data_IF_617227186993
#
_entry.id   IF_617227186993
#
_cell.length_a   1.000
_cell.length_b   1.000
_cell.length_c   1.000
_cell.angle_alpha   90.00
_cell.angle_beta   90.00
_cell.angle_gamma   90.00
#
_symmetry.space_group_name_H-M   'P 1'
#
loop_
_entity.id
_entity.type
_entity.pdbx_description
1 polymer ?
#
# COMPACT_ATOMS: atom_id res chain seq x y z
N UNK A 1 -18.90 16.86 -23.54
CA UNK A 1 -18.84 15.26 -24.33
C UNK A 1 -18.01 14.19 -22.96
N UNK A 2 -17.86 14.00 -21.97
CA UNK A 2 -16.69 12.93 -21.31
C UNK A 2 -16.28 12.05 -22.36
N UNK A 3 -14.86 12.26 -22.28
CA UNK A 3 -14.19 11.17 -23.08
C UNK A 3 -13.97 9.89 -22.71
N UNK A 4 -14.48 8.74 -22.92
CA UNK A 4 -14.30 7.67 -22.10
C UNK A 4 -13.51 7.05 -22.65
N UNK A 5 -12.03 7.53 -21.68
CA UNK A 5 -10.57 6.54 -22.21
C UNK A 5 -10.76 5.39 -21.65
N UNK A 6 -10.71 4.40 -22.31
CA UNK A 6 -10.21 3.04 -22.05
C UNK A 6 -8.84 2.84 -22.45
N UNK A 7 -8.13 1.89 -21.48
CA UNK A 7 -6.90 1.32 -21.63
C UNK A 7 -6.79 -0.28 -21.34
N UNK A 8 -6.46 -1.10 -21.94
CA UNK A 8 -6.20 -2.21 -22.06
C UNK A 8 -4.91 -2.49 -21.36
N UNK A 9 -5.06 -3.54 -20.23
CA UNK A 9 -3.92 -4.35 -19.54
C UNK A 9 -3.75 -5.36 -19.64
N UNK A 10 -3.16 -6.53 -19.59
CA UNK A 10 -3.10 -7.58 -19.01
C UNK A 10 -3.48 -8.84 -18.09
N UNK A 11 -3.19 -7.86 -16.89
CA UNK A 11 -3.48 -8.05 -15.51
C UNK A 11 -3.59 -6.71 -14.58
N UNK A 12 -5.03 -6.90 -14.39
CA UNK A 12 -5.43 -5.69 -12.90
C UNK A 12 -5.41 -6.47 -11.60
N UNK A 13 -4.80 -5.84 -10.60
CA UNK A 13 -5.66 -6.63 -9.18
C UNK A 13 -5.78 -5.62 -9.25
N UNK A 14 -7.31 -5.52 -8.22
CA UNK A 14 -8.04 -4.45 -7.67
C UNK A 14 -7.26 -4.83 -6.04
N UNK A 15 -6.87 -3.57 -5.61
CA UNK A 15 -6.38 -3.74 -4.26
C UNK A 15 -4.47 -4.01 -4.53
N UNK A 16 -3.94 -3.43 -3.59
CA UNK A 16 -2.50 -3.48 -3.10
C UNK A 16 -2.12 -3.98 -2.31
N UNK A 17 -3.12 -5.21 -1.88
CA UNK A 17 -2.09 -5.68 -0.08
C UNK A 17 -1.08 -7.23 -1.05
N UNK A 18 -1.09 -7.90 -0.41
CA UNK A 18 -0.10 -8.99 -0.32
C UNK A 18 -0.36 -9.76 -1.70
N UNK A 19 -1.72 -10.30 -1.81
CA UNK A 19 -2.14 -10.92 -2.46
C UNK A 19 -2.16 -9.96 -3.88
N UNK A 20 -2.52 -9.15 -4.46
CA UNK A 20 -2.66 -8.41 -5.31
C UNK A 20 -1.28 -7.71 -5.88
N UNK A 21 -0.47 -7.38 -5.34
CA UNK A 21 0.91 -7.37 -5.61
C UNK A 21 1.56 -8.09 -6.04
N UNK A 22 1.43 -8.97 -5.40
CA UNK A 22 2.67 -10.13 -5.46
C UNK A 22 2.07 -10.56 -7.04
N UNK A 23 1.08 -10.75 -7.39
CA UNK A 23 0.43 -10.95 -8.69
C UNK A 23 0.86 -10.12 -9.62
N UNK A 24 0.50 -9.29 -9.63
CA UNK A 24 0.88 -8.13 -10.57
C UNK A 24 2.55 -7.69 -10.92
N UNK A 25 3.11 -7.87 -9.53
CA UNK A 25 4.54 -7.87 -9.89
C UNK A 25 4.88 -9.17 -10.49
N UNK A 26 4.43 -10.33 -10.17
CA UNK A 26 4.82 -11.62 -11.11
C UNK A 26 4.25 -11.34 -12.51
N UNK A 27 3.27 -11.03 -12.68
CA UNK A 27 2.93 -10.80 -14.23
C UNK A 27 3.73 -9.90 -14.84
N UNK A 28 4.22 -8.44 -14.18
CA UNK A 28 5.28 -7.15 -14.68
C UNK A 28 6.32 -8.25 -15.25
N UNK A 29 7.22 -8.68 -14.44
CA UNK A 29 8.62 -10.02 -14.72
C UNK A 29 8.19 -10.61 -15.71
N UNK A 30 7.19 -11.22 -16.22
CA UNK A 30 6.96 -11.94 -17.35
C UNK A 30 6.46 -11.02 -18.49
N UNK A 31 6.76 -9.79 -18.50
CA UNK A 31 6.64 -8.66 -19.50
C UNK A 31 5.09 -8.50 -20.08
N UNK A 32 4.33 -8.55 -18.79
CA UNK A 32 2.93 -8.00 -19.27
C UNK A 32 2.44 -6.64 -18.57
N UNK A 33 1.99 -5.87 -19.33
CA UNK A 33 1.05 -4.60 -18.91
C UNK A 33 0.09 -4.75 -17.86
N UNK A 34 0.29 -3.92 -16.57
CA UNK A 34 -0.20 -4.53 -15.34
C UNK A 34 -0.32 -3.39 -15.26
N UNK A 35 -1.87 -3.11 -14.43
CA UNK A 35 -2.40 -2.29 -13.40
C UNK A 35 -2.93 -2.49 -11.66
N UNK A 36 -2.64 -2.14 -11.02
CA UNK A 36 -2.86 -2.01 -9.44
C UNK A 36 -3.76 -0.62 -9.29
N UNK A 37 -4.74 -1.11 -8.79
CA UNK A 37 -5.85 -0.35 -8.07
C UNK A 37 -6.18 -0.38 -6.22
N UNK A 38 -5.76 0.81 -5.47
CA UNK A 38 -5.95 0.72 -4.44
C UNK A 38 -6.48 1.97 -3.68
N UNK A 39 -7.37 1.54 -2.64
CA UNK A 39 -7.95 2.66 -2.47
C UNK A 39 -7.80 3.43 -1.21
N UNK A 40 -6.71 2.88 -0.24
CA UNK A 40 -6.13 3.13 0.74
C UNK A 40 -4.22 3.01 0.96
N UNK A 41 -3.53 2.61 1.30
CA UNK A 41 -2.31 2.46 1.37
C UNK A 41 -1.61 1.12 0.88
N UNK A 42 -0.47 1.11 0.35
CA UNK A 42 -0.01 0.57 -0.33
C UNK A 42 0.69 -1.08 0.58
N UNK A 43 0.70 -2.09 0.43
CA UNK A 43 0.97 -3.18 1.29
C UNK A 43 -0.66 -3.51 2.08
N UNK A 44 -1.64 -3.15 1.39
CA UNK A 44 -2.93 -3.43 2.18
C UNK A 44 -2.78 -3.78 3.60
N UNK A 45 -3.71 -4.93 4.76
CA UNK A 45 -3.65 -5.34 5.75
C UNK A 45 -2.71 -6.03 6.26
N UNK A 46 -1.79 -6.48 5.92
CA UNK A 46 -0.78 -6.89 6.20
C UNK A 46 0.46 -5.91 6.47
N UNK A 47 0.83 -4.93 5.76
CA UNK A 47 2.00 -4.16 6.72
C UNK A 47 1.06 -3.11 7.30
N UNK A 48 0.22 -2.66 7.03
CA UNK A 48 -0.50 -1.56 7.54
C UNK A 48 -0.95 -1.85 9.19
N UNK A 49 -2.01 -3.06 8.94
CA UNK A 49 -2.48 -3.19 10.41
C UNK A 49 -2.51 -4.87 10.80
N UNK A 50 -1.85 -5.51 10.03
CA UNK A 50 -1.86 -7.14 10.38
C UNK A 50 -0.41 -7.29 11.08
N UNK A 51 -0.07 -8.51 9.94
CA UNK A 51 1.31 -9.23 9.96
C UNK A 51 2.71 -8.08 10.67
N UNK A 52 3.06 -6.93 9.96
CA UNK A 52 4.34 -6.21 10.45
C UNK A 52 3.82 -5.65 11.74
N UNK A 53 2.87 -4.64 11.77
CA UNK A 53 2.92 -4.35 13.43
C UNK A 53 2.68 -5.22 14.74
N UNK A 54 1.51 -6.37 14.54
CA UNK A 54 1.74 -7.19 15.28
C UNK A 54 3.15 -8.33 15.43
N UNK A 55 4.03 -8.54 14.49
CA UNK A 55 5.04 -8.97 14.76
C UNK A 55 6.33 -7.88 15.80
N UNK A 56 6.46 -6.78 15.32
CA UNK A 56 6.45 -5.75 16.27
C UNK A 56 6.29 -5.61 17.71
N UNK A 57 4.94 -5.67 17.86
CA UNK A 57 4.72 -6.05 19.00
C UNK A 57 4.68 -7.29 20.18
N UNK A 58 4.61 -8.22 18.99
CA UNK A 58 5.35 -9.31 19.44
C UNK A 58 6.76 -10.10 20.35
N UNK A 59 8.01 -9.10 19.37
CA UNK A 59 8.77 -9.17 19.53
C UNK A 59 9.20 -8.80 20.89
N UNK A 60 8.37 -7.16 20.89
CA UNK A 60 8.74 -6.34 22.45
C UNK A 60 8.23 -7.27 23.63
N UNK A 61 7.09 -7.57 23.63
CA UNK A 61 6.64 -8.75 24.72
C UNK A 61 7.72 -9.82 24.76
N UNK A 62 8.12 -10.81 23.96
CA UNK A 62 9.24 -11.42 23.56
C UNK A 62 10.48 -10.57 24.75
N UNK A 63 10.51 -9.60 24.37
CA UNK A 63 11.68 -8.87 25.00
C UNK A 63 11.74 -8.72 26.71
N UNK A 64 10.63 -8.45 27.11
CA UNK A 64 9.87 -8.34 28.47
C UNK A 64 10.22 -9.30 29.15
N UNK A 65 9.56 -10.59 28.48
CA UNK A 65 10.00 -11.71 28.70
C UNK A 65 11.10 -12.47 29.33
N UNK A 66 12.06 -12.33 28.24
CA UNK A 66 13.51 -12.96 28.33
C UNK A 66 14.21 -11.63 29.11
N UNK A 67 14.11 -10.57 29.87
CA UNK A 67 14.42 -9.41 30.42
C UNK A 67 13.88 -9.95 32.16
N UNK A 68 12.65 -10.38 32.37
CA UNK A 68 12.15 -10.77 34.06
C UNK A 68 12.90 -12.25 34.05
N UNK A 69 13.31 -12.66 33.43
CA UNK A 69 13.19 -14.30 33.10
C UNK A 69 14.87 -14.18 33.47
N UNK A 70 15.79 -12.95 33.11
CA UNK A 70 17.27 -13.01 33.36
C UNK A 70 17.46 -13.51 34.43
N UNK A 71 17.16 -13.22 35.33
CA UNK A 71 17.64 -13.22 36.62
C UNK A 71 18.26 -14.71 37.09
N UNK A 72 16.93 -15.88 36.83
CA UNK A 72 17.04 -16.84 36.44
C UNK A 72 18.18 -17.53 35.93
N UNK A 73 18.69 -17.00 34.96
CA UNK A 73 20.14 -17.41 34.29
C UNK A 73 21.34 -16.39 34.86
N UNK A 74 21.46 -16.07 36.20
CA UNK A 74 22.59 -15.22 36.70
C UNK A 74 22.39 -14.07 36.29
N UNK A 75 21.87 -12.93 35.04
CA UNK A 75 21.91 -11.65 34.95
C UNK A 75 21.35 -10.69 36.24
N UNK A 76 22.35 -10.02 36.07
CA UNK A 76 21.55 -8.70 37.33
C UNK A 76 21.45 -7.89 36.05
N UNK A 77 19.71 -7.66 35.96
CA UNK A 77 18.81 -7.03 35.22
C UNK A 77 17.99 -5.69 36.15
N UNK A 78 18.07 -4.53 36.16
CA UNK A 78 17.10 -3.51 36.51
C UNK A 78 16.73 -2.80 35.30
N UNK A 79 14.94 -2.71 35.13
CA UNK A 79 14.01 -2.33 34.18
C UNK A 79 13.89 -0.97 34.96
N UNK A 80 14.31 0.30 34.55
CA UNK A 80 13.90 1.35 34.86
C UNK A 80 12.41 1.94 34.93
N UNK A 81 12.16 1.54 33.05
CA UNK A 81 10.95 2.19 32.78
C UNK A 81 10.29 1.61 31.21
N UNK A 82 9.31 1.74 30.68
CA UNK A 82 8.72 0.97 29.85
C UNK A 82 7.88 2.30 29.05
N UNK A 83 8.26 2.58 27.60
CA UNK A 83 7.41 3.55 26.93
C UNK A 83 6.93 3.04 26.08
N UNK A 84 5.31 2.89 26.28
CA UNK A 84 4.32 2.48 24.98
C UNK A 84 4.57 3.45 24.30
N UNK A 85 4.80 4.86 23.96
CA UNK A 85 4.86 6.03 23.18
C UNK A 85 6.20 5.41 22.50
N UNK A 86 7.25 5.43 22.85
CA UNK A 86 8.26 4.99 22.14
C UNK A 86 8.16 3.43 21.00
N UNK A 87 7.57 2.26 21.95
CA UNK A 87 7.33 1.36 20.89
C UNK A 87 6.78 1.85 20.05
N UNK A 88 4.90 2.14 20.03
CA UNK A 88 4.17 2.81 19.27
C UNK A 88 5.13 3.45 18.20
N UNK A 89 5.92 4.68 18.56
CA UNK A 89 6.78 5.31 17.35
C UNK A 89 7.02 4.44 16.69
N UNK A 90 7.80 3.80 17.39
CA UNK A 90 8.86 2.89 16.03
C UNK A 90 8.14 2.31 15.45
N UNK A 91 7.24 1.80 15.54
CA UNK A 91 6.93 0.53 15.04
C UNK A 91 5.88 1.17 13.49
N UNK A 92 5.26 2.34 13.98
CA UNK A 92 4.84 3.43 13.30
C UNK A 92 5.50 3.66 12.27
N UNK A 93 6.87 4.38 13.02
CA UNK A 93 7.92 4.57 11.42
C UNK A 93 8.51 3.46 11.09
N UNK A 94 8.87 1.84 11.40
CA UNK A 94 8.66 1.26 10.23
C UNK A 94 7.67 0.75 9.35
N UNK A 95 6.51 1.21 9.39
CA UNK A 95 5.53 0.81 8.77
C UNK A 95 5.69 1.69 7.37
N UNK A 96 5.87 2.99 8.18
CA UNK A 96 6.11 4.07 6.54
C UNK A 96 6.93 3.94 6.16
N UNK A 97 8.35 3.59 6.82
CA UNK A 97 9.23 2.94 5.55
C UNK A 97 9.02 1.99 4.81
N UNK A 98 8.14 0.67 5.05
CA UNK A 98 7.58 0.50 4.02
C UNK A 98 6.60 0.64 2.80
N UNK A 99 6.07 1.67 3.18
CA UNK A 99 4.76 2.38 2.88
C UNK A 99 5.18 3.23 1.24
N UNK A 100 6.34 3.86 2.24
CA UNK A 100 7.35 4.86 1.37
C UNK A 100 8.44 4.19 0.31
N UNK A 101 8.52 3.17 0.85
CA UNK A 101 9.73 2.50 -0.38
C UNK A 101 8.64 1.81 -1.60
N UNK A 102 7.42 1.70 -1.84
CA UNK A 102 6.00 1.17 -2.56
C UNK A 102 5.88 2.36 -3.60
N UNK A 103 5.97 3.90 -3.17
CA UNK A 103 5.94 4.92 -4.00
C UNK A 103 6.45 4.59 -5.25
N UNK A 104 8.12 4.23 -5.41
CA UNK A 104 9.00 4.09 -6.22
C UNK A 104 9.26 2.67 -6.90
N UNK A 105 8.40 1.66 -6.03
CA UNK A 105 8.75 0.31 -6.65
C UNK A 105 7.92 0.25 -7.96
N UNK A 106 6.51 0.46 -7.53
CA UNK A 106 5.93 0.34 -8.95
C UNK A 106 6.19 0.44 -10.36
N UNK A 107 6.69 1.76 -10.59
CA UNK A 107 6.80 2.32 -11.56
C UNK A 107 8.32 1.86 -11.96
N UNK A 108 9.27 1.40 -11.14
CA UNK A 108 10.65 0.60 -11.41
C UNK A 108 10.27 -0.74 -12.48
N UNK A 109 8.48 -1.26 -11.94
CA UNK A 109 8.33 -2.75 -12.57
C UNK A 109 7.33 -2.05 -13.89
N UNK A 110 7.57 -0.68 -14.02
CA UNK A 110 6.29 -1.00 -15.05
C UNK A 110 5.16 -1.20 -15.11
N UNK A 111 4.96 -1.34 -13.70
CA UNK A 111 3.42 -1.55 -13.16
C UNK A 111 2.38 0.08 -13.42
N UNK A 112 1.69 0.45 -13.98
CA UNK A 112 0.54 1.39 -13.37
C UNK A 112 -0.19 1.24 -12.08
N UNK A 113 -0.46 2.73 -11.35
CA UNK A 113 -1.23 2.59 -10.44
C UNK A 113 -1.94 3.26 -10.27
N UNK A 114 -3.31 3.50 -9.71
CA UNK A 114 -3.76 4.21 -9.20
C UNK A 114 -4.87 3.87 -7.88
N UNK A 115 -4.63 5.33 -7.77
CA UNK A 115 -4.99 5.60 -6.05
C UNK A 115 -6.73 5.97 -6.59
N UNK A 116 -7.75 4.61 -6.23
CA UNK A 116 -8.68 4.73 -6.36
C UNK A 116 -9.28 3.72 -5.78
N UNK A 117 -10.78 3.52 -6.03
CA UNK A 117 -11.58 2.31 -5.72
C UNK A 117 -12.15 1.38 -6.89
N UNK A 118 -11.59 0.51 -7.02
CA UNK A 118 -11.86 -0.51 -8.42
C UNK A 118 -12.99 -1.65 -8.06
N UNK A 119 -14.45 -1.34 -9.44
CA UNK A 119 -15.24 -1.81 -9.02
C UNK A 119 -15.47 -2.61 -10.82
N UNK A 120 -15.95 -3.99 -10.65
CA UNK A 120 -15.97 -5.20 -11.97
C UNK A 120 -17.66 -4.48 -12.44
N UNK A 121 -17.19 -3.97 -14.05
CA UNK A 121 -18.44 -3.54 -14.32
C UNK A 121 -19.05 -4.65 -15.46
N UNK A 122 -18.26 -5.56 -15.85
CA UNK A 122 -18.29 -6.73 -16.50
C UNK A 122 -17.11 -7.77 -16.82
N UNK A 123 -17.35 -8.79 -17.12
CA UNK A 123 -16.37 -9.62 -17.45
C UNK A 123 -15.31 -9.24 -17.74
N UNK A 124 -14.60 -8.42 -18.12
CA UNK A 124 -13.09 -7.53 -18.57
C UNK A 124 -13.37 -6.08 -18.33
N UNK A 125 -13.99 -5.94 -17.80
CA UNK A 125 -13.98 -4.06 -17.44
C UNK A 125 -14.25 -4.14 -16.36
N UNK A 126 -13.11 -3.04 -15.79
CA UNK A 126 -13.01 -2.43 -14.03
C UNK A 126 -13.60 -1.34 -14.91
N UNK A 127 -14.73 -0.67 -13.61
CA UNK A 127 -14.77 1.18 -13.52
C UNK A 127 -13.61 1.56 -12.17
N UNK A 128 -12.56 2.47 -12.43
CA UNK A 128 -12.12 2.51 -11.05
C UNK A 128 -12.79 4.22 -11.04
N UNK A 129 -12.91 4.53 -9.80
CA UNK A 129 -13.67 5.50 -9.08
C UNK A 129 -12.11 6.70 -8.81
N UNK A 130 -11.14 7.57 -9.20
CA UNK A 130 -10.16 7.91 -8.77
C UNK A 130 -10.51 8.52 -7.21
N UNK A 131 -9.65 8.19 -6.64
CA UNK A 131 -10.04 9.41 -5.60
C UNK A 131 -8.70 10.25 -4.93
N UNK A 132 -9.09 12.00 -6.26
CA UNK A 132 -7.80 12.84 -6.19
C UNK A 132 -7.76 13.61 -4.94
N UNK A 133 -6.73 13.04 -4.47
CA UNK A 133 -5.64 13.72 -3.37
C UNK A 133 -4.53 14.99 -3.86
N UNK A 134 -5.21 15.51 -3.36
CA UNK A 134 -4.52 17.31 -3.45
C UNK A 134 -3.11 16.98 -2.98
N UNK A 135 -2.07 15.97 -3.30
CA UNK A 135 -0.88 15.98 -2.60
C UNK A 135 0.53 15.56 -3.59
N UNK A 136 1.36 16.62 -3.53
CA UNK A 136 2.03 16.66 -5.10
C UNK A 136 3.93 15.86 -4.67
N UNK A 137 3.38 14.69 -5.07
CA UNK A 137 4.31 13.92 -5.40
C UNK A 137 4.30 12.97 -6.27
N UNK A 138 5.16 12.69 -7.47
CA UNK A 138 4.73 11.19 -8.23
C UNK A 138 3.40 11.38 -8.96
N UNK A 139 3.20 12.19 -9.98
CA UNK A 139 2.92 11.64 -11.27
C UNK A 139 2.28 13.51 -11.90
N UNK A 140 2.58 13.82 -12.89
CA UNK A 140 2.35 14.68 -13.79
C UNK A 140 0.88 14.63 -14.31
N UNK A 141 -0.21 15.57 -13.83
CA UNK A 141 -1.56 15.69 -14.56
C UNK A 141 -1.18 15.83 -15.85
N UNK A 142 -1.21 14.84 -16.61
CA UNK A 142 -1.94 14.99 -17.82
C UNK A 142 -2.62 16.58 -18.29
N UNK A 143 -1.69 17.27 -18.59
CA UNK A 143 -2.03 18.86 -18.74
C UNK A 143 -3.80 19.06 -19.34
N UNK A 144 -4.72 19.02 -18.14
CA UNK A 144 -6.30 19.67 -18.43
C UNK A 144 -6.90 19.83 -17.77
N UNK A 145 -6.50 20.18 -16.58
CA UNK A 145 -7.45 21.43 -15.09
C UNK A 145 -7.51 22.17 -15.35
N UNK A 146 -8.34 23.02 -16.02
CA UNK A 146 -8.87 23.93 -15.89
C UNK A 146 -10.33 23.92 -15.01
N UNK A 147 -10.22 24.81 -13.93
CA UNK A 147 -11.48 24.57 -12.69
C UNK A 147 -12.57 24.61 -13.28
N UNK A 148 -13.79 24.11 -11.80
CA UNK A 148 -14.80 24.12 -11.94
C UNK A 148 -15.59 22.88 -13.08
N UNK A 149 -16.07 22.05 -12.03
CA UNK A 149 -17.66 21.19 -12.01
C UNK A 149 -17.25 20.03 -11.15
N UNK A 150 -18.44 20.10 -10.58
CA UNK A 150 -18.37 18.35 -9.48
C UNK A 150 -18.68 17.36 -9.76
N UNK A 151 -17.96 16.56 -10.79
CA UNK A 151 -17.90 15.47 -11.53
C UNK A 151 -16.13 15.14 -11.21
N UNK A 152 -16.52 14.12 -10.86
CA UNK A 152 -15.17 13.23 -10.32
C UNK A 152 -14.99 12.74 -12.17
N UNK A 153 -13.91 12.40 -12.47
CA UNK A 153 -13.72 11.59 -14.14
C UNK A 153 -13.38 10.51 -13.69
N UNK A 154 -14.17 9.22 -14.68
CA UNK A 154 -14.57 8.12 -14.81
C UNK A 154 -13.70 7.48 -15.96
N UNK A 155 -12.58 6.23 -15.51
CA UNK A 155 -12.24 5.54 -16.54
C UNK A 155 -12.41 4.46 -16.76
N UNK A 156 -12.84 3.55 -17.51
CA UNK A 156 -13.38 2.37 -18.35
C UNK A 156 -12.01 1.49 -18.10
N UNK A 157 -11.50 0.44 -17.87
CA UNK A 157 -10.52 -0.32 -18.15
C UNK A 157 -10.67 -1.24 -18.06
N UNK A 158 -9.97 -2.08 -19.53
CA UNK A 158 -10.07 -3.54 -19.74
C UNK A 158 -9.20 -4.67 -19.27
N UNK A 159 -9.60 -5.37 -19.16
CA UNK A 159 -8.67 -6.58 -19.22
C UNK A 159 -8.70 -7.90 -20.67
#
# INVERSE_FOLDING_TARGET
MEKKMTKHYDMIAIGAGSGGLSAVERAAEYGKKCLVIEVKTMGGTCVNVGCVPKKVMWFAANAATQINNAQGLGFAVDVKSFSWKKLKQGRDNYIKGITTWYDGYLEKLGIDYIHGFGKLVDKNTVRDLCIIHNSPSYFQPLQFFKKNSSKFPYFSIKI
#
